data_IF_688671383768
#
_entry.id   IF_688671383768
#
_cell.length_a   1.000
_cell.length_b   1.000
_cell.length_c   1.000
_cell.angle_alpha   90.00
_cell.angle_beta   90.00
_cell.angle_gamma   90.00
#
_symmetry.space_group_name_H-M   'P 1'
#
loop_
_entity.id
_entity.type
_entity.pdbx_description
1 polymer ?
#
# COMPACT_ATOMS: atom_id res chain seq x y z
N UNK A 1 -9.65 -8.45 -13.81
CA UNK A 1 -8.61 -8.48 -14.16
C UNK A 1 -7.64 -7.96 -14.90
N UNK A 2 -6.45 -6.58 -13.99
CA UNK A 2 -5.53 -5.39 -15.05
C UNK A 2 -4.66 -6.68 -16.09
N UNK A 3 -4.59 -6.91 -17.23
CA UNK A 3 -3.29 -6.91 -17.41
C UNK A 3 -1.94 -6.47 -18.14
N UNK A 4 -1.12 -7.16 -16.97
CA UNK A 4 0.09 -6.59 -17.44
C UNK A 4 0.96 -6.73 -18.58
N UNK A 5 0.99 -6.14 -19.34
CA UNK A 5 1.80 -6.74 -21.27
C UNK A 5 2.73 -6.56 -21.02
N UNK A 6 3.48 -5.48 -20.29
CA UNK A 6 4.79 -5.33 -20.39
C UNK A 6 5.73 -6.85 -19.75
N UNK A 7 4.68 -7.61 -19.25
CA UNK A 7 5.40 -9.03 -18.34
C UNK A 7 5.37 -10.38 -19.35
N UNK A 8 4.13 -9.23 -20.68
CA UNK A 8 3.80 -11.03 -21.55
C UNK A 8 5.72 -11.45 -22.19
N UNK A 9 5.74 -12.57 -22.04
CA UNK A 9 6.67 -13.42 -22.79
C UNK A 9 7.78 -13.33 -21.97
N UNK A 10 7.90 -12.57 -20.73
CA UNK A 10 9.34 -12.49 -20.12
C UNK A 10 9.41 -13.80 -19.27
N UNK A 11 11.12 -14.22 -19.38
CA UNK A 11 11.75 -15.16 -18.07
C UNK A 11 11.67 -15.14 -17.08
N UNK A 12 11.01 -15.66 -16.15
CA UNK A 12 11.76 -15.26 -14.79
C UNK A 12 12.84 -15.65 -14.16
N UNK A 13 14.07 -15.02 -13.57
CA UNK A 13 15.27 -15.29 -13.22
C UNK A 13 15.17 -15.55 -11.73
N UNK A 14 14.67 -14.48 -10.91
CA UNK A 14 14.17 -14.95 -9.19
C UNK A 14 12.80 -13.98 -9.06
N UNK A 15 12.16 -14.39 -8.44
CA UNK A 15 10.89 -14.24 -7.55
C UNK A 15 11.06 -13.91 -6.16
N UNK A 16 11.12 -12.80 -5.58
CA UNK A 16 11.30 -12.83 -4.24
C UNK A 16 10.13 -12.27 -3.45
N UNK A 17 9.50 -13.27 -2.21
CA UNK A 17 8.53 -12.05 -1.64
C UNK A 17 8.88 -11.58 -0.32
N UNK A 18 8.82 -9.74 -0.01
CA UNK A 18 9.39 -9.60 1.17
C UNK A 18 8.35 -9.53 2.16
N UNK A 19 7.74 -10.02 3.57
CA UNK A 19 6.62 -9.93 3.80
C UNK A 19 6.04 -9.09 4.88
N UNK A 20 6.96 -8.33 4.83
CA UNK A 20 7.14 -7.13 6.11
C UNK A 20 7.98 -5.80 5.75
N UNK A 21 7.37 -4.83 4.85
CA UNK A 21 7.97 -3.84 4.15
C UNK A 21 6.86 -2.83 4.96
N UNK A 22 7.67 -1.82 5.52
CA UNK A 22 6.64 -0.87 5.86
C UNK A 22 4.93 0.03 5.11
N UNK A 23 5.30 -0.52 4.48
CA UNK A 23 4.27 -0.33 3.27
C UNK A 23 3.00 -1.82 3.17
N UNK A 24 3.80 -2.48 3.65
CA UNK A 24 3.01 -4.35 3.28
C UNK A 24 3.44 -5.00 3.06
N UNK A 25 3.28 -6.27 2.54
CA UNK A 25 3.66 -7.24 1.51
C UNK A 25 4.61 -6.72 0.21
N UNK A 26 5.49 -6.88 -0.19
CA UNK A 26 5.89 -6.73 -1.48
C UNK A 26 6.80 -7.73 -2.55
N UNK A 27 6.48 -7.98 -3.62
CA UNK A 27 6.42 -9.10 -4.30
C UNK A 27 7.53 -8.27 -5.53
N UNK A 28 9.13 -9.11 -5.44
CA UNK A 28 9.90 -8.57 -6.49
C UNK A 28 10.10 -9.50 -7.59
N UNK A 29 10.38 -9.48 -8.87
CA UNK A 29 10.27 -10.28 -9.66
C UNK A 29 11.55 -10.02 -10.77
N UNK A 30 12.53 -10.40 -10.83
CA UNK A 30 13.37 -9.88 -12.00
C UNK A 30 13.59 -10.82 -13.01
N UNK A 31 13.34 -10.52 -14.37
CA UNK A 31 13.77 -10.96 -15.63
C UNK A 31 15.27 -11.09 -16.07
N UNK A 32 15.13 -12.44 -17.10
CA UNK A 32 16.52 -13.00 -17.55
C UNK A 32 16.90 -11.48 -18.51
N UNK A 33 15.91 -10.82 -19.08
CA UNK A 33 16.51 -9.65 -19.64
C UNK A 33 17.07 -8.58 -18.95
N UNK A 34 17.29 -8.72 -17.71
CA UNK A 34 17.96 -7.46 -16.66
C UNK A 34 16.81 -6.77 -16.10
N UNK A 35 15.34 -6.83 -16.54
CA UNK A 35 14.14 -5.79 -16.52
C UNK A 35 13.85 -6.60 -14.99
N UNK A 36 13.13 -5.83 -14.00
CA UNK A 36 12.36 -5.98 -12.66
C UNK A 36 11.22 -5.49 -13.04
N UNK A 37 10.14 -6.22 -12.11
CA UNK A 37 8.57 -5.56 -11.96
C UNK A 37 8.82 -5.66 -10.06
N UNK A 38 7.78 -4.95 -9.68
CA UNK A 38 8.08 -4.85 -8.07
C UNK A 38 6.40 -4.77 -7.90
N UNK A 39 5.76 -5.74 -7.41
CA UNK A 39 3.93 -5.35 -6.92
C UNK A 39 4.09 -5.73 -5.76
N UNK A 40 3.87 -4.05 -4.86
CA UNK A 40 3.58 -4.36 -3.25
C UNK A 40 1.75 -3.82 -2.88
N UNK A 41 1.62 -4.47 -1.86
CA UNK A 41 0.13 -3.99 -1.23
C UNK A 41 0.47 -2.86 -0.33
N UNK A 42 -0.23 -1.83 -0.54
CA UNK A 42 -0.40 -0.45 0.45
C UNK A 42 -1.89 -0.69 0.88
N UNK A 43 -1.53 -0.76 2.45
CA UNK A 43 -2.92 -0.41 2.58
C UNK A 43 -2.71 0.98 3.35
N UNK A 44 -3.99 2.09 3.38
CA UNK A 44 -4.21 3.22 3.80
C UNK A 44 -5.20 3.33 5.10
N UNK A 45 -5.08 3.08 5.97
CA UNK A 45 -6.22 2.93 7.01
C UNK A 45 -6.46 4.63 7.76
N UNK A 46 -7.66 4.70 7.22
CA UNK A 46 -7.61 6.48 8.49
C UNK A 46 -9.28 6.03 8.98
N UNK A 47 -8.37 6.27 10.66
CA UNK A 47 -9.93 6.59 11.59
C UNK A 47 -10.22 7.98 12.01
N UNK A 48 -11.66 7.61 11.75
CA UNK A 48 -12.10 9.50 11.97
C UNK A 48 -12.97 9.63 12.97
N UNK A 49 -12.78 9.90 13.95
CA UNK A 49 -13.71 9.93 15.23
C UNK A 49 -14.73 11.96 14.96
N UNK A 50 -15.55 11.59 14.91
CA UNK A 50 -16.89 13.22 14.96
C UNK A 50 -18.04 12.94 15.70
N UNK A 51 -18.04 13.95 16.92
CA UNK A 51 -18.53 14.67 17.97
C UNK A 51 -19.59 15.41 17.10
N UNK A 52 -21.08 15.24 17.10
CA UNK A 52 -22.23 16.11 16.75
C UNK A 52 -22.55 16.53 18.19
N UNK A 53 -22.97 17.75 18.84
CA UNK A 53 -23.74 18.54 19.30
C UNK A 53 -25.23 18.35 19.06
N UNK A 54 -26.29 18.11 19.12
CA UNK A 54 -27.27 18.24 19.22
C UNK A 54 -28.28 19.65 18.95
N UNK A 55 -27.24 20.86 19.27
CA UNK A 55 -27.34 21.97 19.54
C UNK A 55 -27.40 22.75 18.41
N UNK A 56 -27.07 22.26 16.73
CA UNK A 56 -26.97 23.02 15.63
C UNK A 56 -25.60 23.04 15.92
N UNK A 57 -24.57 23.02 16.59
CA UNK A 57 -23.52 23.99 16.22
C UNK A 57 -23.02 22.22 15.28
N UNK A 58 -21.59 23.12 13.75
CA UNK A 58 -21.13 22.69 13.17
C UNK A 58 -20.39 21.53 13.25
N UNK A 59 -19.85 20.09 12.68
CA UNK A 59 -19.53 19.00 12.98
C UNK A 59 -18.00 19.72 12.85
N UNK A 60 -17.27 19.38 14.57
CA UNK A 60 -16.18 19.66 14.66
C UNK A 60 -14.80 18.38 14.66
N UNK A 61 -13.92 17.64 13.60
CA UNK A 61 -12.94 17.11 13.89
C UNK A 61 -12.64 16.57 15.65
N UNK A 62 -12.60 15.68 16.56
CA UNK A 62 -12.05 15.87 17.45
C UNK A 62 -10.43 15.41 17.70
N UNK A 63 -10.47 14.29 16.58
CA UNK A 63 -9.10 13.74 16.46
C UNK A 63 -8.81 13.11 15.28
N UNK A 64 -7.88 13.31 14.33
CA UNK A 64 -7.16 12.48 13.03
C UNK A 64 -6.37 11.50 13.87
N UNK A 65 -6.24 9.86 13.73
CA UNK A 65 -5.55 9.15 14.08
C UNK A 65 -4.76 8.57 12.71
N UNK A 66 -3.70 8.94 12.40
CA UNK A 66 -2.62 8.55 11.48
C UNK A 66 -1.81 6.96 11.71
N UNK A 67 -1.85 6.81 11.29
CA UNK A 67 -1.24 5.04 11.13
C UNK A 67 0.47 5.75 11.32
N UNK A 68 1.44 5.16 12.82
CA UNK A 68 2.96 5.47 13.37
C UNK A 68 3.63 5.26 11.54
N UNK A 69 4.65 5.88 11.61
CA UNK A 69 5.92 6.20 10.44
C UNK A 69 6.20 5.12 10.94
N UNK A 70 6.40 3.88 10.20
CA UNK A 70 7.58 2.93 10.99
C UNK A 70 9.12 3.36 10.30
N UNK A 71 9.98 3.61 10.93
CA UNK A 71 11.53 3.68 10.89
C UNK A 71 11.97 2.81 9.67
N UNK A 72 13.08 3.38 8.44
CA UNK A 72 13.79 3.19 7.64
C UNK A 72 14.45 2.25 7.88
#
# INVERSE_FOLDING_TARGET
MIECNELVGKVIRACNLFEDGSGGPELQIDFTDGTSFVAGLKVEISLEAKYLRSDGGGSRILKEYTPPVLPR
#
